data_IF_398400174383
#
_entry.id   IF_398400174383
#
_cell.length_a   1.000
_cell.length_b   1.000
_cell.length_c   1.000
_cell.angle_alpha   90.00
_cell.angle_beta   90.00
_cell.angle_gamma   90.00
#
_symmetry.space_group_name_H-M   'P 1'
#
loop_
_entity.id
_entity.type
_entity.pdbx_description
1 polymer ?
#
# COMPACT_ATOMS: atom_id res chain seq x y z
N UNK A 1 -10.23 -0.91 3.30
CA UNK A 1 -8.66 -1.16 2.71
C UNK A 1 -7.94 0.42 3.23
N UNK A 2 -7.99 1.27 2.24
CA UNK A 2 -7.01 2.23 1.86
C UNK A 2 -6.78 3.24 3.22
N UNK A 3 -8.03 3.28 3.97
CA UNK A 3 -7.93 3.94 5.90
C UNK A 3 -6.93 3.32 6.57
N UNK A 4 -6.68 2.01 6.62
CA UNK A 4 -5.53 1.34 7.50
C UNK A 4 -3.76 1.13 6.84
N UNK A 5 -3.93 1.58 5.50
CA UNK A 5 -3.15 1.70 4.80
C UNK A 5 -2.47 2.90 4.87
N UNK A 6 -3.23 4.53 4.40
CA UNK A 6 -3.23 5.38 4.62
C UNK A 6 -1.99 6.35 5.82
N UNK A 7 -1.94 5.92 6.83
CA UNK A 7 -0.97 6.46 8.20
C UNK A 7 -0.63 5.51 8.22
N UNK A 8 0.44 4.86 7.53
CA UNK A 8 1.67 3.85 7.50
C UNK A 8 2.99 4.34 6.67
N UNK A 9 2.77 4.96 5.39
CA UNK A 9 3.56 5.19 4.83
C UNK A 9 4.18 6.59 5.38
N UNK A 10 5.82 6.75 5.12
CA UNK A 10 6.22 7.64 5.52
C UNK A 10 5.75 8.73 4.78
N UNK A 11 5.97 10.26 5.20
CA UNK A 11 5.78 11.55 5.14
C UNK A 11 6.60 12.10 3.38
N UNK A 12 5.95 12.30 2.96
CA UNK A 12 7.28 12.67 1.70
C UNK A 12 7.86 13.91 1.99
N UNK A 13 9.67 13.40 1.69
CA UNK A 13 10.47 14.57 2.17
C UNK A 13 9.82 16.19 1.50
N UNK A 14 9.71 17.27 2.21
CA UNK A 14 9.39 18.75 2.01
C UNK A 14 10.35 19.40 1.01
N UNK A 15 11.32 18.65 0.68
CA UNK A 15 12.04 18.73 -1.07
C UNK A 15 12.21 17.69 -1.94
N UNK A 16 11.47 17.60 -2.36
CA UNK A 16 11.94 16.83 -3.53
C UNK A 16 12.03 16.97 -5.26
N UNK A 17 13.26 17.00 -5.18
CA UNK A 17 13.67 17.39 -6.77
C UNK A 17 12.58 16.32 -7.98
N UNK A 18 11.92 17.20 -8.38
CA UNK A 18 10.93 16.43 -9.22
C UNK A 18 9.24 17.70 -9.12
N UNK A 19 8.30 16.56 -10.07
CA UNK A 19 7.02 17.15 -10.01
C UNK A 19 6.23 16.75 -8.63
N UNK A 20 5.51 17.37 -7.97
CA UNK A 20 4.51 16.66 -7.32
C UNK A 20 4.52 14.93 -7.24
N UNK A 21 5.01 14.25 -6.00
CA UNK A 21 3.98 12.39 -6.16
C UNK A 21 2.77 12.65 -6.39
N UNK A 22 2.49 11.33 -7.28
CA UNK A 22 1.36 10.89 -7.47
C UNK A 22 0.72 10.61 -6.23
N UNK A 23 -0.42 10.69 -5.76
CA UNK A 23 -1.16 10.21 -4.71
C UNK A 23 -1.18 8.97 -4.49
N UNK A 24 -0.69 8.79 -3.15
CA UNK A 24 -0.74 7.52 -1.86
C UNK A 24 -1.59 6.48 -2.39
N UNK A 25 -2.38 7.32 -2.43
CA UNK A 25 -4.08 6.23 -3.06
C UNK A 25 -4.07 5.95 -4.36
N UNK A 26 -3.06 6.11 -5.08
CA UNK A 26 -3.48 5.54 -6.33
C UNK A 26 -1.81 4.63 -6.52
N UNK A 27 -1.01 4.91 -6.15
CA UNK A 27 0.31 4.28 -6.37
C UNK A 27 0.16 2.67 -6.07
N UNK A 28 -0.64 2.26 -5.20
CA UNK A 28 -0.60 0.88 -4.43
C UNK A 28 -1.59 0.42 -5.46
N UNK A 29 -2.56 1.04 -6.19
CA UNK A 29 -3.57 0.05 -7.04
C UNK A 29 -2.44 -0.35 -8.37
N UNK A 30 -1.55 0.57 -8.59
CA UNK A 30 -0.51 0.53 -9.60
C UNK A 30 0.13 -0.73 -9.41
N UNK A 31 0.75 -0.99 -8.15
CA UNK A 31 1.62 -2.22 -7.34
C UNK A 31 0.83 -3.39 -7.42
N UNK A 32 -0.55 -3.29 -6.94
CA UNK A 32 -1.35 -4.42 -7.06
C UNK A 32 -1.81 -5.09 -8.40
N UNK A 33 -1.73 -3.49 -9.35
CA UNK A 33 -2.02 -4.54 -10.80
C UNK A 33 -0.90 -5.34 -11.36
N UNK A 34 0.01 -4.83 -10.93
CA UNK A 34 1.63 -5.24 -11.68
C UNK A 34 1.53 -6.94 -11.11
N UNK A 35 1.70 -6.36 -9.73
CA UNK A 35 1.59 -8.09 -8.75
C UNK A 35 0.64 -9.05 -9.16
N UNK A 36 -1.11 -8.90 -9.62
CA UNK A 36 -1.80 -9.28 -9.88
C UNK A 36 -2.38 -10.25 -11.56
N UNK A 37 -1.32 -9.38 -12.10
CA UNK A 37 -1.10 -9.55 -13.49
C UNK A 37 0.33 -10.05 -13.81
N UNK A 38 0.83 -10.26 -13.00
CA UNK A 38 2.58 -10.51 -12.92
C UNK A 38 3.34 -9.96 -14.73
N UNK A 39 3.17 -8.52 -14.36
CA UNK A 39 3.67 -7.81 -15.52
C UNK A 39 4.84 -7.14 -15.32
N UNK A 40 5.85 -6.71 -16.41
CA UNK A 40 6.73 -6.06 -16.37
C UNK A 40 6.12 -4.63 -15.96
N UNK A 41 7.05 -3.79 -14.47
CA UNK A 41 6.57 -2.12 -14.33
C UNK A 41 6.46 -1.14 -15.49
N UNK A 42 7.40 -1.34 -16.68
CA UNK A 42 7.22 -0.96 -18.24
C UNK A 42 6.22 -1.22 -18.86
N UNK A 43 5.39 -1.96 -18.62
CA UNK A 43 3.97 -2.50 -19.43
C UNK A 43 2.53 -2.18 -18.66
N UNK A 44 2.66 -1.75 -17.81
CA UNK A 44 1.75 -1.04 -16.66
C UNK A 44 0.93 0.18 -17.61
N UNK A 45 -0.41 -0.14 -17.76
CA UNK A 45 -0.66 0.88 -18.83
C UNK A 45 -1.24 2.17 -17.95
N UNK A 46 -0.18 3.49 -19.03
CA UNK A 46 -0.62 4.69 -18.61
C UNK A 46 -1.81 5.10 -18.91
N UNK A 47 -2.65 4.55 -19.67
CA UNK A 47 -4.07 4.90 -20.25
C UNK A 47 -5.23 4.84 -19.50
N UNK A 48 -4.86 3.96 -18.44
CA UNK A 48 -5.99 3.27 -17.45
C UNK A 48 -6.92 4.84 -16.66
N UNK A 49 -6.55 6.18 -16.97
CA UNK A 49 -6.74 7.04 -16.11
C UNK A 49 -6.42 6.86 -14.79
N UNK A 50 -5.95 5.85 -14.17
CA UNK A 50 -6.21 5.95 -13.02
C UNK A 50 -4.08 7.04 -12.40
N UNK A 51 -3.77 7.88 -13.29
CA UNK A 51 -2.84 9.06 -12.66
C UNK A 51 -1.83 7.81 -12.11
N UNK A 52 -1.44 6.51 -12.12
CA UNK A 52 -0.37 6.23 -11.60
C UNK A 52 1.27 6.61 -11.25
N UNK A 53 0.77 7.51 -12.39
CA UNK A 53 2.35 7.88 -13.00
C UNK A 53 3.55 6.06 -13.46
N UNK A 54 4.68 6.57 -13.97
CA UNK A 54 5.52 5.73 -14.84
C UNK A 54 5.48 4.31 -13.87
N UNK A 55 5.88 3.13 -14.18
CA UNK A 55 5.59 2.35 -13.57
C UNK A 55 6.54 1.84 -12.66
N UNK A 56 7.99 2.67 -12.69
CA UNK A 56 9.76 3.45 -12.27
C UNK A 56 9.07 3.78 -11.27
N UNK A 57 7.68 4.70 -10.99
CA UNK A 57 7.40 5.36 -10.13
C UNK A 57 6.92 4.93 -9.24
N UNK A 58 5.81 3.70 -9.33
CA UNK A 58 5.38 2.60 -8.72
C UNK A 58 6.44 1.53 -7.83
N UNK A 59 7.16 1.52 -8.49
CA UNK A 59 8.33 0.62 -7.75
C UNK A 59 9.04 1.20 -6.67
N UNK A 60 9.74 2.69 -6.98
CA UNK A 60 10.26 3.74 -6.38
C UNK A 60 9.32 3.57 -4.97
N UNK A 61 7.98 3.51 -5.00
CA UNK A 61 6.89 3.70 -4.10
C UNK A 61 7.13 2.27 -3.02
N UNK A 62 7.20 1.18 -3.87
CA UNK A 62 7.40 0.24 -3.49
C UNK A 62 8.93 -0.51 -2.79
N UNK A 63 10.09 -0.05 -2.78
CA UNK A 63 10.99 -0.21 -2.29
C UNK A 63 11.03 1.29 -1.37
N UNK A 64 10.27 2.14 -1.48
CA UNK A 64 10.73 3.09 -0.42
C UNK A 64 9.44 2.34 0.86
N UNK A 65 8.13 1.86 0.40
CA UNK A 65 7.30 1.46 1.30
C UNK A 65 8.07 0.35 2.11
N UNK A 66 8.77 -1.01 1.04
CA UNK A 66 9.61 -2.05 1.75
C UNK A 66 10.40 -1.56 3.07
N UNK A 67 11.66 -0.52 2.71
CA UNK A 67 12.20 -0.31 3.64
C UNK A 67 12.20 0.91 4.80
N UNK A 68 10.87 1.11 4.67
CA UNK A 68 9.82 2.07 5.51
C UNK A 68 9.09 0.80 6.85
N UNK A 69 9.32 -0.75 6.63
CA UNK A 69 8.47 -1.54 7.18
C UNK A 69 7.03 -1.52 6.94
N UNK A 70 6.24 -0.57 6.11
CA UNK A 70 4.87 -0.44 5.96
C UNK A 70 4.31 -1.57 5.89
N UNK A 71 4.90 -3.06 5.21
CA UNK A 71 4.17 -4.26 5.35
C UNK A 71 4.16 -4.67 6.38
N UNK A 72 5.27 -4.62 6.90
CA UNK A 72 5.06 -5.27 8.37
C UNK A 72 4.59 -4.49 9.50
N UNK A 73 4.15 -3.40 9.35
CA UNK A 73 3.14 -2.72 10.15
C UNK A 73 1.90 -3.08 9.26
N UNK A 74 1.35 -3.26 8.21
CA UNK A 74 0.00 -3.56 7.77
C UNK A 74 -0.36 -4.87 8.22
N UNK A 75 0.69 -5.83 8.28
CA UNK A 75 0.58 -7.43 8.81
C UNK A 75 0.27 -7.16 10.37
N UNK A 76 0.75 -6.70 10.82
CA UNK A 76 0.63 -6.43 12.66
C UNK A 76 -0.76 -5.68 12.20
N UNK A 77 -1.49 -5.05 11.83
CA UNK A 77 -2.54 -4.03 12.53
C UNK A 77 -3.60 -5.10 12.05
N UNK A 78 -3.71 -5.75 10.75
CA UNK A 78 -4.44 -6.99 10.30
C UNK A 78 -4.29 -7.91 11.22
N UNK A 79 -3.07 -8.61 11.96
CA UNK A 79 -3.46 -9.75 12.48
C UNK A 79 -4.08 -9.24 13.92
N UNK A 80 -3.56 -7.96 14.38
CA UNK A 80 -4.35 -7.69 15.27
C UNK A 80 -6.08 -7.56 15.80
N UNK A 81 -6.62 -6.94 14.52
CA UNK A 81 -8.05 -7.18 13.76
C UNK A 81 -8.66 -8.55 13.65
N UNK A 82 -7.55 -9.19 12.84
CA UNK A 82 -8.47 -10.78 13.10
C UNK A 82 -8.21 -11.41 14.94
N UNK A 83 -7.38 -10.99 15.45
CA UNK A 83 -7.63 -11.55 16.98
C UNK A 83 -8.09 -10.98 17.67
N UNK A 84 -9.02 -9.22 17.37
CA UNK A 84 -9.89 -8.91 18.04
C UNK A 84 -11.61 -9.61 17.50
N UNK A 85 -11.46 -9.76 16.42
CA UNK A 85 -12.54 -10.72 15.45
C UNK A 85 -12.72 -12.28 16.85
N UNK A 86 -11.55 -12.56 16.31
CA UNK A 86 -11.88 -14.53 17.05
C UNK A 86 -12.34 -14.13 18.50
N UNK A 87 -11.66 -12.97 19.14
CA UNK A 87 -12.30 -13.02 20.82
C UNK A 87 -13.34 -12.89 20.73
N UNK A 88 -14.39 -11.67 20.06
CA UNK A 88 -15.89 -11.21 19.76
C UNK A 88 -16.56 -12.73 19.49
N UNK A 89 -16.10 -13.69 18.58
CA UNK A 89 -17.12 -14.13 18.04
C UNK A 89 -16.61 -16.08 18.48
N UNK A 90 -15.89 -15.77 19.57
CA UNK A 90 -15.50 -17.23 20.50
C UNK A 90 -16.77 -17.94 21.07
N UNK A 91 -17.69 -18.80 21.08
CA UNK A 91 -18.67 -18.90 22.09
C UNK A 91 -17.97 -19.52 23.28
N UNK A 92 -17.16 -19.40 23.86
CA UNK A 92 -16.33 -19.42 25.28
C UNK A 92 -16.02 -17.86 25.96
N UNK A 93 -17.13 -16.84 25.45
CA UNK A 93 -16.53 -15.79 26.16
C UNK A 93 -16.93 -15.58 27.58
N UNK A 94 -16.01 -14.86 28.61
CA UNK A 94 -16.26 -15.07 30.11
C UNK A 94 -17.51 -14.45 30.22
N UNK A 95 -18.16 -15.69 31.28
CA UNK A 95 -19.47 -15.37 32.04
C UNK A 95 -19.48 -14.28 33.23
#
# INVERSE_FOLDING_TARGET
>A
MWALIEPLPPPWPERSPGPRPVSDRLCPQGILFVLYNDIAWQLLPLGLGLGFGSGQACWRRLDRWQKAGVFDRLHRVLLAELHAYELVTSPDGPG
#
